data_IF_207174647987
#
_entry.id   IF_207174647987
#
_cell.length_a   1.000
_cell.length_b   1.000
_cell.length_c   1.000
_cell.angle_alpha   90.00
_cell.angle_beta   90.00
_cell.angle_gamma   90.00
#
_symmetry.space_group_name_H-M   'P 1'
#
loop_
_entity.id
_entity.type
_entity.pdbx_description
1 polymer ?
#
# COMPACT_ATOMS: atom_id res chain seq x y z
N UNK A 1 1.18 -17.20 -4.52
CA UNK A 1 1.63 -17.41 -5.62
C UNK A 1 1.06 -16.52 -6.82
N UNK A 2 1.62 -15.33 -7.73
CA UNK A 2 1.34 -15.12 -8.62
C UNK A 2 0.65 -15.85 -9.84
N UNK A 3 -0.20 -15.70 -10.73
CA UNK A 3 -0.82 -16.23 -11.89
C UNK A 3 -0.71 -14.87 -13.11
N UNK A 4 -0.98 -15.29 -14.19
CA UNK A 4 -1.40 -14.09 -15.37
C UNK A 4 -2.61 -12.96 -14.81
N UNK A 5 -3.13 -13.22 -14.36
CA UNK A 5 -4.17 -12.47 -13.83
C UNK A 5 -4.76 -12.23 -12.33
N UNK A 6 -3.77 -13.10 -11.19
CA UNK A 6 -4.60 -12.76 -9.76
C UNK A 6 -3.17 -13.18 -8.98
N UNK A 7 -3.38 -12.83 -7.85
CA UNK A 7 -2.18 -13.32 -6.65
C UNK A 7 -3.02 -14.40 -5.89
N UNK A 8 -2.52 -15.75 -5.67
CA UNK A 8 -3.29 -16.34 -5.24
C UNK A 8 -2.60 -17.21 -3.97
N UNK A 9 -3.75 -17.36 -2.97
CA UNK A 9 -2.77 -18.35 -1.62
C UNK A 9 -4.12 -19.32 -1.41
N UNK A 10 -4.14 -20.73 -2.17
CA UNK A 10 -4.62 -21.78 -2.06
C UNK A 10 -4.53 -23.25 -1.04
N UNK A 11 -3.55 -22.51 -0.36
CA UNK A 11 -2.96 -23.66 0.76
C UNK A 11 -3.76 -23.39 1.92
N UNK A 12 -4.69 -22.39 2.48
CA UNK A 12 -5.11 -21.99 3.58
C UNK A 12 -6.64 -21.65 3.27
N UNK A 13 -7.53 -22.52 4.07
CA UNK A 13 -8.66 -21.80 3.66
C UNK A 13 -9.20 -20.91 4.83
N UNK A 14 -9.73 -19.73 4.48
CA UNK A 14 -10.56 -19.35 3.44
C UNK A 14 -9.56 -19.11 2.17
N UNK A 15 -9.61 -19.46 1.25
CA UNK A 15 -8.62 -19.11 -0.44
C UNK A 15 -8.31 -17.74 -0.27
N UNK A 16 -7.28 -16.78 -0.49
CA UNK A 16 -7.01 -15.61 -0.82
C UNK A 16 -6.92 -15.64 -2.24
N UNK A 17 -7.72 -14.98 -2.98
CA UNK A 17 -7.57 -14.14 -4.26
C UNK A 17 -7.83 -13.05 -4.61
N UNK A 18 -6.93 -12.70 -5.31
CA UNK A 18 -6.47 -10.71 -5.71
C UNK A 18 -6.88 -11.19 -7.32
N UNK A 19 -7.38 -10.32 -7.79
CA UNK A 19 -7.90 -9.99 -9.17
C UNK A 19 -7.28 -8.70 -9.46
N UNK A 20 -5.26 -8.38 -10.23
CA UNK A 20 -4.50 -7.60 -10.27
C UNK A 20 -5.34 -6.57 -11.15
N UNK A 21 -6.30 -6.75 -12.22
CA UNK A 21 -6.88 -5.51 -12.74
C UNK A 21 -8.15 -4.98 -11.96
N UNK A 22 -8.12 -5.06 -10.62
CA UNK A 22 -9.26 -4.57 -9.64
C UNK A 22 -8.50 -3.90 -8.70
N UNK A 23 -7.09 -4.12 -8.68
CA UNK A 23 -6.04 -3.01 -7.63
C UNK A 23 -5.94 -1.68 -8.22
N UNK A 24 -5.90 -0.78 -7.68
CA UNK A 24 -5.85 0.45 -7.72
C UNK A 24 -4.23 0.51 -7.36
N UNK A 25 -3.80 0.51 -6.27
CA UNK A 25 -2.18 0.58 -6.34
C UNK A 25 -1.94 -0.42 -5.18
N UNK A 26 -0.89 -0.58 -4.74
CA UNK A 26 0.30 -1.23 -4.01
C UNK A 26 0.60 -0.62 -2.61
N UNK A 27 0.30 -0.44 -1.63
CA UNK A 27 1.31 -0.11 -0.16
C UNK A 27 1.95 -1.09 0.55
N UNK A 28 3.44 -0.71 0.57
CA UNK A 28 4.68 -1.21 1.05
C UNK A 28 4.88 -0.47 2.38
N UNK A 29 4.44 -1.29 3.25
CA UNK A 29 4.33 -0.46 5.08
C UNK A 29 5.46 -1.46 5.89
N UNK A 30 6.26 -0.95 6.59
CA UNK A 30 6.90 -1.13 7.71
C UNK A 30 8.59 -1.15 6.83
N UNK A 31 8.76 -0.69 5.75
CA UNK A 31 9.88 -0.85 4.83
C UNK A 31 10.93 0.12 5.50
N UNK A 32 12.03 -0.30 6.25
CA UNK A 32 12.78 0.31 6.49
C UNK A 32 14.34 -0.50 6.85
N UNK A 33 15.53 0.03 6.97
CA UNK A 33 16.98 -0.37 6.71
C UNK A 33 17.17 -1.21 8.05
N UNK A 34 16.21 -1.41 9.31
CA UNK A 34 16.01 -1.73 10.52
C UNK A 34 15.43 -3.28 10.77
N UNK A 35 14.54 -3.13 9.70
CA UNK A 35 12.88 -4.10 9.86
C UNK A 35 13.39 -5.54 8.78
N UNK A 36 13.23 -6.81 9.55
CA UNK A 36 13.42 -7.89 8.67
C UNK A 36 12.36 -8.27 7.85
N UNK A 37 11.13 -7.91 7.98
CA UNK A 37 10.34 -7.97 7.82
C UNK A 37 9.35 -6.42 7.30
N UNK A 38 8.24 -6.74 5.91
CA UNK A 38 7.26 -6.16 5.57
C UNK A 38 6.13 -6.34 5.34
N UNK A 39 5.46 -5.43 5.56
CA UNK A 39 3.84 -5.83 4.52
C UNK A 39 3.34 -5.28 3.44
N UNK A 40 2.49 -5.63 2.39
CA UNK A 40 2.04 -5.24 1.52
C UNK A 40 0.56 -5.36 1.18
N UNK A 41 -0.45 -4.10 1.00
CA UNK A 41 -1.41 -3.54 0.81
C UNK A 41 -1.98 -3.73 -0.63
N UNK A 42 -2.83 -4.18 -0.72
CA UNK A 42 -3.78 -3.65 -2.22
C UNK A 42 -4.88 -2.80 -1.61
N UNK A 43 -5.03 -2.18 -2.88
CA UNK A 43 -6.16 -1.20 -2.45
C UNK A 43 -6.57 -1.29 -3.92
N UNK A 44 -8.34 -1.34 -3.68
CA UNK A 44 -8.78 -1.58 -4.92
C UNK A 44 -9.49 -0.83 -5.71
N UNK A 45 -10.05 -0.59 -6.83
CA UNK A 45 -10.36 0.83 -7.97
C UNK A 45 -11.99 1.07 -7.38
N UNK A 46 -12.85 -0.70 -6.68
CA UNK A 46 -13.92 0.05 -5.48
C UNK A 46 -13.37 0.41 -3.99
N UNK A 47 -13.24 1.88 -3.83
CA UNK A 47 -13.16 2.06 -2.55
C UNK A 47 -13.78 2.09 -1.56
N UNK A 48 -15.12 0.80 -1.78
CA UNK A 48 -16.00 0.59 -0.27
C UNK A 48 -15.57 -1.17 -0.47
N UNK A 49 -14.18 -2.03 -0.97
CA UNK A 49 -14.04 -2.68 -1.04
C UNK A 49 -12.74 -2.47 0.75
N UNK A 50 -13.22 -3.82 1.14
CA UNK A 50 -11.43 -3.31 2.08
C UNK A 50 -10.03 -3.89 1.50
N UNK A 51 -9.35 -3.34 1.82
CA UNK A 51 -7.93 -3.87 1.47
C UNK A 51 -7.39 -4.65 1.81
N UNK A 52 -6.88 -5.80 1.12
CA UNK A 52 -6.17 -6.67 1.54
C UNK A 52 -4.86 -6.55 2.16
N UNK A 53 -4.18 -7.57 2.82
CA UNK A 53 -3.14 -7.42 3.18
C UNK A 53 -2.40 -8.54 3.08
N UNK A 54 -1.42 -8.40 2.80
CA UNK A 54 -0.21 -9.62 3.00
C UNK A 54 0.60 -9.60 4.10
N UNK A 55 1.14 -9.97 5.33
CA UNK A 55 1.71 -9.93 6.46
C UNK A 55 3.13 -10.34 6.11
N UNK A 56 3.69 -10.25 7.10
CA UNK A 56 5.34 -10.36 7.13
C UNK A 56 6.31 -10.67 6.47
N UNK A 57 5.85 -10.13 5.50
CA UNK A 57 6.88 -10.74 3.91
C UNK A 57 8.54 -10.58 4.63
N UNK A 58 9.20 -11.83 4.32
CA UNK A 58 10.47 -11.28 4.24
C UNK A 58 11.04 -10.17 3.47
N UNK A 59 12.16 -9.24 4.10
CA UNK A 59 12.81 -8.19 3.85
C UNK A 59 13.46 -8.39 2.68
N UNK A 60 14.44 -10.00 2.35
CA UNK A 60 14.68 -9.91 1.24
C UNK A 60 14.47 -10.20 -0.04
N UNK A 61 12.69 -10.11 0.28
CA UNK A 61 12.48 -10.49 -1.57
C UNK A 61 11.50 -8.84 -1.64
N UNK A 62 11.93 -8.06 -0.55
CA UNK A 62 11.37 -6.54 -1.49
C UNK A 62 11.38 -6.15 -2.86
N UNK A 63 12.46 -6.49 -3.31
CA UNK A 63 12.87 -5.88 -4.50
C UNK A 63 12.18 -6.85 -5.72
N UNK A 64 11.98 -8.09 -5.41
CA UNK A 64 11.62 -9.05 -6.43
C UNK A 64 9.92 -8.70 -6.38
N UNK A 65 9.19 -8.41 -5.22
CA UNK A 65 7.93 -8.26 -4.87
C UNK A 65 7.86 -6.91 -5.81
N UNK A 66 8.76 -5.74 -5.78
CA UNK A 66 8.15 -4.67 -6.78
C UNK A 66 8.46 -4.70 -7.78
N UNK A 67 9.58 -5.23 -8.23
CA UNK A 67 9.49 -5.88 -9.84
C UNK A 67 8.36 -6.50 -10.51
N UNK A 68 8.05 -7.53 -9.52
CA UNK A 68 6.76 -8.21 -9.91
C UNK A 68 5.04 -7.04 -9.89
N UNK A 69 5.23 -6.28 -8.62
CA UNK A 69 3.94 -5.40 -8.94
C UNK A 69 4.04 -4.30 -9.83
N UNK A 70 5.65 -3.67 -10.30
CA UNK A 70 5.48 -3.12 -11.52
C UNK A 70 5.36 -3.90 -12.84
N UNK A 71 6.10 -5.36 -13.16
CA UNK A 71 5.17 -5.90 -14.08
C UNK A 71 3.68 -6.71 -14.43
N UNK A 72 3.15 -5.97 -13.30
CA UNK A 72 1.59 -5.92 -13.59
C UNK A 72 0.78 -4.90 -13.97
N UNK A 73 1.50 -3.62 -14.35
CA UNK A 73 1.29 -2.38 -14.36
C UNK A 73 0.59 -1.69 -13.28
N UNK A 74 0.99 -2.17 -12.21
CA UNK A 74 0.08 -1.57 -10.97
C UNK A 74 1.02 -0.69 -9.96
N UNK A 75 0.76 0.60 -10.12
CA UNK A 75 1.49 1.83 -9.04
C UNK A 75 1.83 1.09 -7.83
N UNK A 76 2.91 1.26 -6.87
CA UNK A 76 3.30 1.64 -5.81
C UNK A 76 3.37 3.08 -5.40
N UNK A 77 3.47 2.23 -3.77
CA UNK A 77 4.17 3.35 -2.82
C UNK A 77 5.01 2.51 -1.36
N UNK A 78 5.58 3.36 -0.79
CA UNK A 78 6.41 2.59 0.74
C UNK A 78 6.50 3.56 1.79
N UNK A 79 5.87 3.01 3.10
CA UNK A 79 6.41 3.94 4.14
C UNK A 79 6.91 2.73 5.33
N UNK A 80 7.64 3.56 6.43
CA UNK A 80 8.43 3.13 7.26
C UNK A 80 6.95 2.77 8.20
N UNK A 81 5.59 3.45 8.24
CA UNK A 81 4.58 3.53 9.34
C UNK A 81 3.42 2.16 8.48
N UNK A 82 2.91 1.66 9.58
CA UNK A 82 1.42 1.20 9.41
C UNK A 82 0.57 2.18 9.34
N UNK A 83 -0.41 1.97 8.32
CA UNK A 83 -1.87 3.24 8.13
C UNK A 83 -3.05 2.73 8.82
N UNK A 84 -3.90 3.22 9.10
CA UNK A 84 -5.19 3.10 9.20
C UNK A 84 -6.03 2.79 8.64
N UNK A 85 -5.89 2.09 7.65
CA UNK A 85 -6.41 2.17 6.51
C UNK A 85 -8.00 1.85 6.25
N UNK A 86 -8.76 1.08 7.14
CA UNK A 86 -10.39 1.18 7.60
C UNK A 86 -10.94 2.55 7.89
N UNK A 87 -10.23 3.71 8.73
CA UNK A 87 -10.45 5.04 8.96
C UNK A 87 -9.97 5.61 7.21
N UNK A 88 -8.86 5.16 6.88
CA UNK A 88 -8.37 6.13 5.39
C UNK A 88 -9.17 6.07 4.38
N UNK A 89 -9.75 4.95 4.02
CA UNK A 89 -10.72 4.21 3.32
C UNK A 89 -12.28 5.07 3.67
N UNK A 90 -12.19 5.38 4.48
CA UNK A 90 -13.49 6.05 4.67
C UNK A 90 -13.46 7.17 4.46
N UNK A 91 -13.01 7.59 4.86
CA UNK A 91 -12.60 9.35 4.79
C UNK A 91 -12.38 9.78 3.33
N UNK A 92 -11.91 8.66 2.54
CA UNK A 92 -11.91 8.85 1.20
C UNK A 92 -13.30 8.52 0.43
N UNK A 93 -13.78 7.51 1.02
CA UNK A 93 -15.69 7.59 0.88
C UNK A 93 -16.60 8.04 0.81
N UNK A 94 -15.93 9.37 2.34
CA UNK A 94 -17.41 10.05 2.68
C UNK A 94 -16.78 11.42 1.60
N UNK A 95 -15.57 11.74 1.22
CA UNK A 95 -15.04 12.65 0.21
C UNK A 95 -14.12 12.49 -0.15
N UNK A 96 -14.76 12.10 -1.53
CA UNK A 96 -14.05 11.67 -2.53
C UNK A 96 -13.59 12.88 -3.53
N UNK A 97 -14.41 14.25 -3.74
CA UNK A 97 -13.73 15.63 -4.46
C UNK A 97 -12.41 15.84 -3.53
N UNK A 98 -12.48 16.18 -2.34
CA UNK A 98 -11.21 16.52 -1.18
C UNK A 98 -10.11 15.44 -1.38
N UNK A 99 -10.24 14.24 -1.43
CA UNK A 99 -9.10 13.31 -1.64
C UNK A 99 -8.61 13.75 -2.95
N UNK A 100 -9.51 14.04 -4.13
CA UNK A 100 -8.86 14.47 -5.94
C UNK A 100 -7.91 15.79 -5.77
N UNK A 101 -8.65 16.77 -4.91
CA UNK A 101 -7.95 17.76 -4.79
C UNK A 101 -7.15 17.60 -3.85
N UNK A 102 -6.88 17.06 -3.35
CA UNK A 102 -5.08 16.83 -2.60
C UNK A 102 -4.52 15.87 -3.34
N UNK A 103 -4.34 15.91 -4.47
CA UNK A 103 -3.67 15.08 -5.40
C UNK A 103 -3.67 13.39 -5.00
N UNK A 104 -4.74 13.02 -4.51
CA UNK A 104 -5.17 11.49 -4.39
C UNK A 104 -4.52 10.66 -3.73
N UNK A 105 -3.73 9.66 -4.03
CA UNK A 105 -2.89 9.27 -3.08
C UNK A 105 -1.13 10.13 -3.10
N UNK A 106 -1.55 10.99 -3.86
CA UNK A 106 0.41 12.14 -3.54
C UNK A 106 0.68 11.72 -2.12
N UNK A 107 -0.05 11.76 -0.90
CA UNK A 107 0.06 11.84 0.33
C UNK A 107 0.88 10.60 1.04
N UNK A 108 1.08 9.31 0.38
CA UNK A 108 1.71 8.34 0.47
C UNK A 108 3.07 8.56 0.45
N UNK A 109 3.65 9.51 -1.00
CA UNK A 109 5.08 9.57 -0.90
C UNK A 109 5.71 10.07 -0.32
N UNK A 110 7.30 9.81 -0.20
CA UNK A 110 7.96 9.41 0.64
C UNK A 110 8.30 11.42 1.30
N UNK A 111 8.07 12.23 0.59
CA UNK A 111 8.06 14.01 0.79
C UNK A 111 7.11 14.60 1.52
N UNK A 112 5.83 13.99 1.72
CA UNK A 112 4.96 13.86 2.98
C UNK A 112 6.00 13.89 4.49
N UNK A 113 6.46 12.99 4.62
CA UNK A 113 6.86 12.88 5.78
C UNK A 113 8.37 13.73 6.23
N UNK A 114 8.78 14.59 5.37
CA UNK A 114 9.74 15.37 5.26
C UNK A 114 9.25 17.15 6.15
N UNK A 115 7.54 17.20 6.16
CA UNK A 115 7.62 18.20 6.59
C UNK A 115 7.62 18.56 8.34
N UNK A 116 7.75 17.08 9.21
CA UNK A 116 7.28 17.27 10.72
C UNK A 116 8.11 17.46 11.12
N UNK A 117 9.78 17.63 10.89
CA UNK A 117 11.08 17.86 11.48
C UNK A 117 11.58 19.37 11.28
N UNK A 118 11.04 20.46 10.95
CA UNK A 118 11.86 21.48 11.55
C UNK A 118 11.32 22.11 12.46
N UNK A 119 12.54 22.38 13.64
CA UNK A 119 12.01 22.89 15.29
C UNK A 119 12.02 24.00 14.86
N UNK A 120 11.20 25.14 15.64
CA UNK A 120 11.52 26.58 15.20
C UNK A 120 12.58 27.32 15.72
N UNK A 121 13.11 27.55 14.63
CA UNK A 121 14.51 28.69 14.79
C UNK A 121 14.07 30.01 15.46
N UNK A 122 14.48 29.46 16.99
CA UNK A 122 14.44 30.53 17.74
C UNK A 122 15.57 31.48 17.35
N UNK A 123 15.45 32.80 17.43
CA UNK A 123 16.12 34.16 17.39
C UNK A 123 16.78 34.15 18.60
#
# INVERSE_FOLDING_TARGET
>A
MPTSSCLVSLVEWPPFVIILDEVELVHFERVSLSIRTFDMVFVFKDYRAKPAMVNSIPSSALDHVKEWVMSCDIFYSEGAKSLNWPKLMKTIVDNPEDFLEQNGWGFLSPDDDAQEQSPPITR
#
